data_IF_410543466300
#
_entry.id   IF_410543466300
#
_cell.length_a   1.000
_cell.length_b   1.000
_cell.length_c   1.000
_cell.angle_alpha   90.00
_cell.angle_beta   90.00
_cell.angle_gamma   90.00
#
_symmetry.space_group_name_H-M   'P 1'
#
loop_
_entity.id
_entity.type
_entity.pdbx_description
1 polymer ?
#
# COMPACT_ATOMS: atom_id res chain seq x y z
N UNK A 1 6.55 -5.19 1.06
CA UNK A 1 7.23 -5.36 -0.49
C UNK A 1 8.83 -5.27 -0.87
N UNK A 2 9.56 -5.45 0.15
CA UNK A 2 11.05 -5.10 -0.20
C UNK A 2 11.44 -6.72 -0.12
N UNK A 3 11.23 -7.58 0.60
CA UNK A 3 11.76 -9.00 0.64
C UNK A 3 11.62 -9.68 -0.78
N UNK A 4 10.95 -9.49 -1.74
CA UNK A 4 10.63 -10.38 -2.69
C UNK A 4 11.70 -9.96 -4.02
N UNK A 5 12.07 -8.28 -4.08
CA UNK A 5 13.34 -7.95 -4.43
C UNK A 5 14.33 -7.93 -4.30
N UNK A 6 14.67 -8.03 -2.62
CA UNK A 6 16.22 -8.55 -2.34
C UNK A 6 16.27 -9.79 -2.54
N UNK A 7 15.58 -11.06 -2.67
CA UNK A 7 15.22 -12.62 -3.25
C UNK A 7 15.90 -12.44 -4.62
N UNK A 8 14.76 -12.04 -5.32
CA UNK A 8 15.24 -11.54 -6.68
C UNK A 8 16.82 -11.05 -7.35
N UNK A 9 17.10 -9.99 -6.49
CA UNK A 9 18.43 -9.56 -6.94
C UNK A 9 19.39 -10.14 -6.19
N UNK A 10 19.02 -11.63 -5.19
CA UNK A 10 20.43 -12.10 -5.04
C UNK A 10 20.63 -13.65 -6.01
N UNK A 11 19.36 -13.84 -6.64
CA UNK A 11 19.22 -15.23 -7.61
C UNK A 11 20.06 -14.90 -8.54
N UNK A 12 19.75 -13.14 -9.40
CA UNK A 12 20.24 -12.33 -10.54
C UNK A 12 21.50 -11.93 -10.61
N UNK A 13 22.13 -11.25 -9.25
CA UNK A 13 23.26 -10.79 -8.86
C UNK A 13 23.01 -9.78 -9.35
N UNK A 14 21.83 -9.13 -9.31
CA UNK A 14 21.33 -7.29 -9.08
C UNK A 14 21.59 -6.66 -8.29
N UNK A 15 22.01 -5.10 -8.08
CA UNK A 15 21.87 -4.67 -7.53
C UNK A 15 20.76 -3.71 -6.59
N UNK A 16 20.01 -4.00 -5.60
CA UNK A 16 18.83 -3.51 -5.12
C UNK A 16 19.17 -2.19 -4.82
N UNK A 17 18.43 -0.94 -5.57
CA UNK A 17 18.76 0.68 -4.66
C UNK A 17 17.63 0.85 -3.88
N UNK A 18 17.54 1.74 -3.26
CA UNK A 18 16.52 1.93 -2.18
C UNK A 18 16.65 3.55 -2.20
N UNK A 19 15.28 4.29 -2.91
CA UNK A 19 15.33 5.82 -2.80
C UNK A 19 14.88 6.30 -2.05
N UNK A 20 15.61 6.94 -0.94
CA UNK A 20 15.38 7.72 -0.09
C UNK A 20 14.11 8.48 0.16
N UNK A 21 13.24 9.01 0.95
CA UNK A 21 12.27 9.71 1.66
C UNK A 21 12.51 10.79 2.24
N UNK A 22 11.92 11.88 2.16
CA UNK A 22 12.20 13.11 3.32
C UNK A 22 11.80 13.03 4.27
N UNK A 23 11.59 13.54 5.27
CA UNK A 23 10.63 13.85 6.90
C UNK A 23 9.23 13.57 6.40
N UNK A 24 8.86 14.17 5.22
CA UNK A 24 7.34 14.53 5.00
C UNK A 24 6.53 13.28 4.60
N UNK A 25 7.54 12.02 3.94
CA UNK A 25 7.46 10.88 3.73
C UNK A 25 7.24 10.91 1.80
N UNK A 26 7.78 11.61 1.19
CA UNK A 26 7.56 12.41 -0.29
C UNK A 26 9.22 11.85 -0.74
N UNK A 27 9.23 11.89 -2.34
CA UNK A 27 10.02 11.39 -3.02
C UNK A 27 10.86 12.90 -3.50
N UNK A 28 11.68 12.90 -3.66
CA UNK A 28 12.48 14.13 -3.74
C UNK A 28 12.74 13.72 -5.78
N UNK A 29 11.68 13.99 -6.79
CA UNK A 29 11.68 13.66 -8.41
C UNK A 29 13.11 14.13 -8.48
N UNK A 30 13.80 14.71 -8.37
CA UNK A 30 14.91 15.32 -9.33
C UNK A 30 16.01 14.59 -8.83
N UNK A 31 15.87 14.80 -7.12
CA UNK A 31 16.92 13.65 -7.07
C UNK A 31 16.86 12.16 -7.95
N UNK A 32 15.55 11.29 -7.76
CA UNK A 32 15.45 10.47 -8.52
C UNK A 32 15.42 10.16 -10.01
N UNK A 33 15.26 11.33 -10.67
CA UNK A 33 16.01 11.68 -12.23
C UNK A 33 17.47 11.38 -12.11
N UNK A 34 18.55 11.70 -10.93
CA UNK A 34 19.57 11.51 -11.26
C UNK A 34 20.25 10.19 -11.11
N UNK A 35 19.21 9.10 -10.07
CA UNK A 35 19.82 7.98 -9.63
C UNK A 35 19.47 6.81 -10.59
N UNK A 36 18.56 7.47 -11.36
CA UNK A 36 17.45 6.28 -12.60
C UNK A 36 18.54 6.43 -14.35
N UNK A 37 18.69 5.32 -14.35
CA UNK A 37 19.84 5.23 -15.73
C UNK A 37 19.01 3.74 -16.25
N UNK A 38 20.22 4.13 -17.46
CA UNK A 38 20.16 2.73 -18.41
C UNK A 38 20.55 1.75 -18.17
N UNK A 39 21.16 1.43 -16.80
CA UNK A 39 21.10 0.02 -15.89
C UNK A 39 19.97 0.03 -15.12
N UNK A 40 18.97 0.61 -15.03
CA UNK A 40 18.03 0.43 -14.31
C UNK A 40 16.84 -0.39 -15.10
N UNK A 41 16.70 -1.64 -14.36
CA UNK A 41 15.82 -2.81 -14.99
C UNK A 41 14.67 -2.73 -14.51
N UNK A 42 14.52 -2.14 -13.47
CA UNK A 42 13.18 -2.34 -12.49
C UNK A 42 13.11 -1.22 -11.38
N UNK A 43 11.87 -0.57 -11.55
CA UNK A 43 11.36 -0.05 -11.26
C UNK A 43 9.92 0.10 -10.01
N UNK A 44 10.10 -0.52 -8.50
CA UNK A 44 9.02 -0.91 -7.54
C UNK A 44 8.48 0.00 -7.25
N UNK A 45 7.73 0.82 -7.05
CA UNK A 45 7.23 1.71 -6.04
C UNK A 45 5.87 1.74 -5.67
N UNK A 46 5.01 2.26 -4.35
CA UNK A 46 4.33 2.30 -3.90
C UNK A 46 3.42 3.20 -4.09
N UNK A 47 1.88 2.97 -4.33
CA UNK A 47 1.06 4.31 -5.41
C UNK A 47 0.66 4.94 -3.81
N UNK A 48 0.31 4.39 -2.57
CA UNK A 48 -0.12 5.23 -1.44
C UNK A 48 0.49 4.27 0.30
N UNK A 49 1.56 5.51 0.36
CA UNK A 49 2.39 4.86 1.91
C UNK A 49 0.71 3.74 3.16
N UNK A 50 1.18 2.71 3.69
CA UNK A 50 0.43 2.18 4.29
C UNK A 50 0.87 2.50 5.89
N UNK A 51 1.77 3.16 5.91
CA UNK A 51 2.02 3.81 7.46
C UNK A 51 2.02 5.41 7.09
N UNK A 52 2.39 6.07 6.31
CA UNK A 52 2.13 7.54 6.75
C UNK A 52 1.07 8.06 5.87
N UNK A 53 0.21 7.30 5.03
CA UNK A 53 -0.75 7.41 3.96
C UNK A 53 -0.53 8.53 2.77
N UNK A 54 0.62 8.77 2.88
CA UNK A 54 1.12 9.58 1.78
C UNK A 54 0.60 8.78 0.71
N UNK A 55 0.53 10.13 -0.61
CA UNK A 55 0.15 9.29 -1.98
C UNK A 55 1.23 9.79 -2.60
N UNK A 56 1.81 8.63 -3.34
CA UNK A 56 3.35 9.21 -3.88
C UNK A 56 2.99 9.70 -5.59
N UNK A 57 3.77 10.45 -6.49
CA UNK A 57 3.69 10.93 -7.67
C UNK A 57 4.16 9.94 -8.64
N UNK A 58 3.41 8.66 -8.45
CA UNK A 58 3.88 7.86 -9.12
C UNK A 58 3.68 8.04 -10.97
N UNK A 59 2.94 8.76 -11.23
CA UNK A 59 2.73 9.32 -13.12
C UNK A 59 3.79 9.56 -13.17
N UNK A 60 4.51 10.66 -12.81
CA UNK A 60 6.09 11.42 -12.85
C UNK A 60 7.03 10.06 -12.82
N UNK A 61 7.13 9.31 -11.75
CA UNK A 61 8.14 8.03 -11.58
C UNK A 61 7.87 7.39 -12.41
N UNK A 62 6.87 6.67 -12.92
CA UNK A 62 6.68 5.89 -14.20
C UNK A 62 7.49 6.29 -15.80
N UNK A 63 6.72 8.04 -15.81
CA UNK A 63 7.39 8.37 -17.32
C UNK A 63 9.00 8.79 -17.22
N UNK A 64 9.86 8.93 -15.68
CA UNK A 64 11.10 8.23 -15.77
C UNK A 64 11.43 7.35 -15.93
N UNK A 65 10.96 6.14 -15.34
CA UNK A 65 11.67 4.82 -15.58
C UNK A 65 11.17 4.59 -17.23
N UNK A 66 10.20 5.11 -18.22
CA UNK A 66 9.92 4.34 -19.37
C UNK A 66 11.15 5.08 -20.43
N UNK A 67 11.96 6.48 -19.80
CA UNK A 67 12.76 6.82 -20.58
C UNK A 67 14.38 6.27 -20.45
N UNK A 68 14.23 5.26 -19.97
CA UNK A 68 15.26 4.44 -19.32
C UNK A 68 14.55 2.55 -20.16
N UNK A 69 13.71 2.72 -20.37
CA UNK A 69 13.20 1.49 -20.44
C UNK A 69 13.38 0.54 -19.40
N UNK A 70 13.09 0.45 -18.12
CA UNK A 70 12.78 0.19 -16.74
C UNK A 70 11.53 -0.38 -16.72
N UNK A 71 11.28 -1.33 -16.30
CA UNK A 71 9.86 -2.25 -16.03
C UNK A 71 9.40 -1.61 -14.93
N UNK A 72 8.23 -1.31 -14.90
CA UNK A 72 7.42 -0.17 -13.38
C UNK A 72 6.03 -1.37 -12.65
N UNK A 73 7.03 -1.48 -11.69
CA UNK A 73 5.90 -2.27 -10.43
C UNK A 73 4.63 -1.35 -9.36
N UNK A 74 3.53 -1.60 -9.85
CA UNK A 74 3.06 -0.30 -8.74
C UNK A 74 2.45 -1.35 -7.49
N UNK A 75 2.69 -0.78 -6.14
CA UNK A 75 1.69 -1.85 -5.74
C UNK A 75 0.33 -0.60 -5.15
N UNK A 76 -0.23 -0.99 -5.15
CA UNK A 76 -1.79 -0.49 -5.53
C UNK A 76 -2.76 -0.64 -4.06
N UNK A 77 -1.59 -1.72 -3.33
CA UNK A 77 -2.98 -2.46 -1.89
C UNK A 77 -3.79 -1.34 -1.06
N UNK A 78 -2.86 -0.27 -0.89
CA UNK A 78 -3.63 1.05 -0.48
C UNK A 78 -4.46 1.79 -1.11
N UNK A 79 -4.33 1.95 -2.35
CA UNK A 79 -5.06 3.08 -3.30
C UNK A 79 -5.99 2.52 -3.67
N UNK A 80 -5.89 1.38 -4.51
CA UNK A 80 -7.22 0.56 -4.61
C UNK A 80 -8.55 0.80 -4.03
N UNK A 81 -8.16 0.53 -2.00
CA UNK A 81 -9.48 0.74 -1.81
C UNK A 81 -10.04 1.40 -1.68
N UNK A 82 -9.32 3.13 -1.72
CA UNK A 82 -9.24 4.36 -1.20
C UNK A 82 -9.35 4.82 -1.62
N UNK A 83 -9.02 5.14 -3.03
CA UNK A 83 -9.01 6.70 -4.11
C UNK A 83 -9.28 5.67 -5.74
N UNK A 84 -9.92 6.97 -6.29
CA UNK A 84 -9.80 5.98 -7.61
C UNK A 84 -8.40 5.94 -8.29
N UNK A 85 -8.83 4.56 -9.10
CA UNK A 85 -7.26 4.10 -9.90
C UNK A 85 -7.59 3.35 -10.94
N UNK A 86 -6.69 4.61 -11.96
CA UNK A 86 -7.03 4.39 -13.42
C UNK A 86 -5.73 3.97 -13.70
N UNK A 87 -5.68 2.35 -14.56
CA UNK A 87 -4.42 1.89 -15.03
C UNK A 87 -4.17 2.43 -16.28
N UNK A 88 -4.75 2.51 -17.39
CA UNK A 88 -4.38 3.23 -18.38
C UNK A 88 -3.77 4.82 -18.07
N UNK A 89 -4.17 5.65 -17.11
CA UNK A 89 -3.53 7.18 -17.19
C UNK A 89 -2.21 6.70 -16.61
N UNK A 90 -2.29 5.87 -15.32
CA UNK A 90 -0.88 5.32 -14.55
C UNK A 90 -0.38 4.60 -15.62
N UNK A 91 -0.59 4.18 -16.48
CA UNK A 91 0.23 3.45 -17.56
C UNK A 91 1.64 2.71 -16.90
N UNK A 92 1.61 1.76 -15.78
CA UNK A 92 2.91 0.91 -15.03
C UNK A 92 2.40 -0.16 -16.20
N UNK A 93 3.87 -0.77 -15.78
CA UNK A 93 3.30 -2.27 -16.55
C UNK A 93 3.23 -3.37 -15.97
N UNK A 94 3.34 -3.11 -14.57
CA UNK A 94 2.54 -3.90 -13.60
C UNK A 94 2.26 -3.06 -12.51
N UNK A 95 0.52 -3.27 -11.80
CA UNK A 95 0.00 -3.02 -10.56
C UNK A 95 -0.80 -3.91 -9.86
N UNK A 96 -0.36 -3.94 -8.78
CA UNK A 96 -1.25 -5.17 -7.99
C UNK A 96 -1.92 -4.68 -7.02
N UNK A 97 -3.09 -5.00 -6.29
CA UNK A 97 -3.81 -4.85 -5.05
C UNK A 97 -4.21 -6.01 -4.42
N UNK A 98 -4.64 -5.81 -3.22
CA UNK A 98 -5.04 -7.46 -2.45
C UNK A 98 -6.81 -7.07 -1.94
N UNK A 99 -7.50 -8.08 -1.90
CA UNK A 99 -8.77 -7.97 -2.20
C UNK A 99 -9.77 -7.39 -0.48
N UNK A 100 -8.71 -8.34 0.09
CA UNK A 100 -9.19 -8.14 1.83
C UNK A 100 -9.22 -6.25 2.65
N UNK A 101 -8.12 -5.62 1.44
CA UNK A 101 -8.24 -4.33 1.80
C UNK A 101 -9.43 -3.53 1.61
N UNK A 102 -10.02 -3.72 0.14
CA UNK A 102 -11.53 -3.09 -0.17
C UNK A 102 -12.09 -3.70 -0.30
N UNK A 103 -12.85 -4.52 1.13
CA UNK A 103 -13.80 -5.03 1.24
C UNK A 103 -14.12 -6.27 1.03
N UNK A 104 -13.12 -6.64 0.18
CA UNK A 104 -13.44 -8.38 -0.42
C UNK A 104 -12.58 -9.54 0.53
N UNK A 105 -12.64 -10.79 0.09
CA UNK A 105 -12.67 -11.51 0.86
C UNK A 105 -11.01 -11.58 0.83
N UNK A 106 -10.58 -12.33 2.21
CA UNK A 106 -8.88 -12.92 2.27
C UNK A 106 -9.00 -14.04 1.14
N UNK A 107 -7.38 -13.97 0.94
CA UNK A 107 -6.86 -15.47 -0.10
C UNK A 107 -7.06 -14.76 -1.39
N UNK A 108 -7.63 -13.78 -1.66
CA UNK A 108 -7.83 -13.00 -2.86
C UNK A 108 -6.70 -11.73 -3.41
N UNK A 109 -6.14 -11.35 -4.87
CA UNK A 109 -5.82 -10.47 -4.88
C UNK A 109 -5.35 -9.95 -6.64
N UNK A 110 -5.23 -9.00 -6.83
CA UNK A 110 -5.12 -9.09 -8.69
C UNK A 110 -3.99 -8.63 -9.19
N UNK A 111 -3.14 -8.96 -9.77
CA UNK A 111 -1.57 -8.30 -10.27
C UNK A 111 -2.26 -7.98 -12.45
N UNK A 112 -2.60 -6.64 -12.45
CA UNK A 112 -3.16 -6.33 -13.54
C UNK A 112 -0.96 -6.26 -14.66
N UNK A 113 -0.97 -6.59 -15.57
CA UNK A 113 -0.23 -5.96 -15.96
C UNK A 113 0.02 -6.31 -17.92
N UNK A 114 0.60 -5.22 -18.88
CA UNK A 114 0.28 -4.90 -19.89
C UNK A 114 0.47 -6.61 -20.53
N UNK A 115 -0.02 -6.86 -21.79
CA UNK A 115 -0.05 -7.93 -22.51
C UNK A 115 1.07 -8.26 -22.85
N UNK A 116 1.48 -7.56 -23.95
CA UNK A 116 2.54 -7.62 -24.80
C UNK A 116 3.96 -7.98 -23.50
N UNK A 117 4.08 -7.34 -22.66
CA UNK A 117 4.84 -8.26 -21.02
C UNK A 117 4.20 -9.66 -20.98
N UNK A 118 3.22 -9.84 -20.36
CA UNK A 118 2.85 -10.58 -19.94
C UNK A 118 2.77 -11.58 -21.17
N UNK A 119 2.21 -11.90 -21.94
CA UNK A 119 2.50 -12.51 -23.18
C UNK A 119 4.05 -13.08 -23.30
N UNK A 120 5.19 -12.25 -22.65
CA UNK A 120 6.38 -12.94 -23.42
C UNK A 120 7.27 -13.60 -21.99
N UNK A 121 6.43 -13.50 -20.75
CA UNK A 121 6.60 -13.97 -19.35
C UNK A 121 6.64 -15.43 -19.18
N UNK A 122 7.11 -16.14 -18.70
CA UNK A 122 6.61 -17.42 -18.75
C UNK A 122 5.93 -17.39 -17.15
N UNK A 123 5.11 -18.49 -17.31
CA UNK A 123 4.04 -18.95 -16.28
C UNK A 123 4.87 -18.82 -14.54
N UNK A 124 4.43 -18.75 -13.78
CA UNK A 124 5.29 -18.43 -12.47
C UNK A 124 4.59 -19.81 -11.54
N UNK A 125 3.57 -20.64 -11.61
CA UNK A 125 2.85 -21.88 -11.29
C UNK A 125 2.59 -22.64 -12.48
N UNK A 126 2.54 -24.25 -11.88
CA UNK A 126 2.81 -25.03 -13.06
C UNK A 126 1.23 -26.23 -12.57
N UNK A 127 0.37 -26.11 -13.50
CA UNK A 127 -0.93 -27.29 -13.41
C UNK A 127 -1.79 -27.27 -14.73
N UNK A 128 -2.80 -27.91 -14.38
CA UNK A 128 -3.84 -27.68 -15.25
C UNK A 128 -4.40 -26.42 -15.26
N UNK A 129 -5.37 -26.28 -16.37
CA UNK A 129 -6.02 -25.15 -17.14
C UNK A 129 -4.93 -24.07 -17.61
N UNK A 130 -3.75 -23.60 -17.12
CA UNK A 130 -2.61 -23.16 -17.49
C UNK A 130 -1.67 -23.26 -18.86
N UNK A 131 -2.51 -24.66 -18.93
CA UNK A 131 -1.66 -25.73 -20.79
C UNK A 131 -2.33 -25.62 -21.72
N UNK A 132 -2.50 -25.68 -22.89
CA UNK A 132 -2.64 -25.77 -23.95
C UNK A 132 -2.74 -27.00 -24.31
N UNK A 133 -1.41 -27.42 -24.50
CA UNK A 133 -1.24 -29.39 -24.63
C UNK A 133 0.10 -29.47 -23.80
N UNK A 134 -0.06 -31.00 -23.25
CA UNK A 134 1.15 -31.57 -22.68
C UNK A 134 1.48 -32.93 -23.65
N UNK A 135 2.96 -33.06 -23.48
CA UNK A 135 3.28 -34.38 -23.56
C UNK A 135 4.13 -34.96 -22.73
N UNK A 136 4.99 -36.04 -23.12
CA UNK A 136 6.07 -36.55 -22.13
C UNK A 136 7.62 -35.69 -21.92
N UNK A 137 7.45 -34.97 -22.79
CA UNK A 137 8.97 -34.28 -23.14
C UNK A 137 8.27 -32.97 -23.26
N UNK A 138 7.20 -32.24 -23.21
CA UNK A 138 7.74 -30.61 -23.59
C UNK A 138 5.49 -29.97 -23.52
N UNK A 139 5.39 -28.97 -23.29
CA UNK A 139 4.39 -28.33 -22.28
C UNK A 139 4.35 -26.80 -23.42
N UNK A 140 2.95 -26.74 -23.40
CA UNK A 140 2.48 -25.39 -24.41
C UNK A 140 1.57 -24.79 -23.40
N UNK A 141 1.91 -23.73 -22.73
CA UNK A 141 0.67 -22.63 -22.04
C UNK A 141 -0.28 -22.12 -22.93
N UNK A 142 -1.32 -22.04 -21.80
CA UNK A 142 -2.27 -21.36 -22.43
C UNK A 142 -2.77 -20.12 -22.86
N UNK A 143 -3.56 -19.12 -23.69
CA UNK A 143 -3.46 -17.77 -23.60
C UNK A 143 -3.50 -17.02 -22.35
N UNK A 144 -3.42 -15.83 -22.66
CA UNK A 144 -3.90 -15.02 -21.09
C UNK A 144 -5.36 -15.00 -20.86
N UNK A 145 -5.63 -15.01 -19.79
CA UNK A 145 -4.91 -14.90 -18.23
C UNK A 145 -4.75 -16.06 -18.14
N UNK A 146 -5.01 -17.48 -18.56
CA UNK A 146 -4.82 -18.81 -18.04
C UNK A 146 -3.88 -19.09 -17.92
N UNK A 147 -2.83 -18.68 -18.77
CA UNK A 147 -1.80 -18.88 -18.28
C UNK A 147 -0.56 -18.60 -17.21
N UNK A 148 -1.10 -18.06 -16.64
CA UNK A 148 -0.31 -17.63 -15.08
C UNK A 148 -1.50 -18.10 -13.90
N UNK A 149 -2.71 -18.93 -14.10
CA UNK A 149 -4.11 -19.57 -13.13
C UNK A 149 -3.95 -20.66 -13.26
N UNK A 150 -3.10 -22.05 -12.61
CA UNK A 150 -2.64 -23.06 -12.33
C UNK A 150 -3.51 -23.63 -11.39
N UNK A 151 -4.46 -24.61 -12.17
CA UNK A 151 -5.39 -25.37 -11.16
C UNK A 151 -6.63 -24.56 -11.18
N UNK A 152 -7.54 -24.96 -9.94
CA UNK A 152 -8.97 -24.45 -10.29
C UNK A 152 -8.55 -23.27 -9.05
N UNK A 153 -9.42 -22.08 -10.07
CA UNK A 153 -9.37 -20.69 -8.85
C UNK A 153 -9.95 -20.93 -8.04
N UNK A 154 -9.65 -19.84 -7.11
CA UNK A 154 -10.54 -19.62 -5.87
C UNK A 154 -11.53 -19.01 -6.43
N UNK A 155 -12.52 -19.70 -6.66
CA UNK A 155 -14.22 -19.15 -7.27
C UNK A 155 -14.68 -18.59 -6.77
N UNK A 156 -14.78 -18.71 -5.05
CA UNK A 156 -15.56 -18.36 -4.17
C UNK A 156 -15.76 -16.79 -3.64
N UNK A 157 -13.85 -16.83 -3.72
CA UNK A 157 -13.33 -15.51 -3.48
C UNK A 157 -13.67 -14.52 -4.15
N UNK A 158 -13.16 -14.86 -5.76
CA UNK A 158 -13.20 -14.36 -6.97
C UNK A 158 -14.52 -13.79 -7.41
N UNK A 159 -15.46 -14.23 -7.24
CA UNK A 159 -17.03 -13.93 -6.76
C UNK A 159 -17.36 -12.59 -5.68
N UNK A 160 -16.79 -13.39 -4.37
CA UNK A 160 -16.95 -12.00 -3.89
C UNK A 160 -15.87 -10.72 -3.60
N UNK A 161 -15.03 -10.48 -4.39
CA UNK A 161 -13.83 -9.74 -4.67
C UNK A 161 -14.91 -9.11 -5.92
N UNK A 162 -15.41 -9.43 -6.89
CA UNK A 162 -16.18 -8.46 -7.86
C UNK A 162 -17.68 -7.80 -6.79
N UNK A 163 -17.96 -8.74 -6.32
CA UNK A 163 -19.37 -7.57 -5.20
C UNK A 163 -18.65 -6.87 -4.47
N UNK A 164 -17.64 -6.93 -3.89
CA UNK A 164 -16.78 -5.79 -3.40
C UNK A 164 -17.04 -4.80 -4.42
N UNK A 165 -16.07 -4.77 -5.45
CA UNK A 165 -15.63 -3.91 -6.76
C UNK A 165 -16.86 -3.13 -7.10
N UNK A 166 -18.53 -4.04 -6.86
CA UNK A 166 -19.61 -3.54 -7.26
C UNK A 166 -20.33 -2.38 -5.83
N UNK A 167 -20.10 -2.34 -5.48
CA UNK A 167 -20.33 -2.10 -3.82
C UNK A 167 -19.71 -0.66 -3.77
N UNK A 168 -18.33 -0.76 -4.27
CA UNK A 168 -17.43 0.13 -3.65
C UNK A 168 -17.65 1.16 -5.06
N UNK A 169 -17.80 1.29 -6.25
CA UNK A 169 -17.86 2.07 -7.68
C UNK A 169 -19.40 2.35 -7.00
N UNK A 170 -20.89 1.90 -6.46
CA UNK A 170 -22.05 2.42 -5.97
C UNK A 170 -22.16 3.66 -4.76
N UNK A 171 -20.75 3.09 -4.40
CA UNK A 171 -20.45 4.49 -3.25
C UNK A 171 -20.41 5.32 -3.95
N UNK A 172 -19.01 5.16 -4.81
CA UNK A 172 -18.02 5.89 -5.53
C UNK A 172 -16.82 6.29 -4.88
N UNK A 173 -16.32 5.94 -5.83
CA UNK A 173 -14.34 6.15 -5.29
C UNK A 173 -14.16 7.72 -4.85
N UNK A 174 -14.67 8.72 -5.85
CA UNK A 174 -14.36 9.97 -5.67
C UNK A 174 -15.01 10.22 -3.88
N UNK A 175 -15.90 9.82 -3.96
CA UNK A 175 -16.46 9.97 -2.47
C UNK A 175 -15.89 9.25 -1.52
N UNK A 176 -15.73 8.18 -1.59
CA UNK A 176 -14.69 7.84 -0.14
C UNK A 176 -13.53 8.22 -0.26
N UNK A 177 -12.73 8.35 -1.28
CA UNK A 177 -11.29 9.26 -1.19
C UNK A 177 -11.86 11.16 -0.48
N UNK A 178 -12.97 11.66 -0.47
CA UNK A 178 -13.14 12.98 -0.23
C UNK A 178 -12.85 13.27 1.33
N UNK A 179 -14.26 11.67 2.07
CA UNK A 179 -14.54 11.20 3.30
C UNK A 179 -13.34 10.99 4.11
N UNK A 180 -12.23 10.08 3.43
CA UNK A 180 -11.55 9.92 3.61
C UNK A 180 -10.28 10.71 4.26
N UNK A 181 -10.17 11.80 2.68
CA UNK A 181 -8.89 12.82 3.38
C UNK A 181 -9.53 13.68 4.15
N UNK A 182 -10.95 13.97 4.92
CA UNK A 182 -11.53 14.70 5.99
C UNK A 182 -11.42 14.27 6.83
N UNK A 183 -11.63 13.26 6.76
CA UNK A 183 -11.35 11.87 8.59
C UNK A 183 -9.53 12.07 8.87
N UNK A 184 -8.84 11.75 7.86
CA UNK A 184 -7.11 12.01 8.04
C UNK A 184 -6.95 13.18 8.64
N UNK A 185 -7.81 14.25 8.14
CA UNK A 185 -7.20 15.26 8.20
C UNK A 185 -7.31 16.12 9.50
N UNK A 186 -8.82 16.02 9.77
CA UNK A 186 -9.41 16.25 11.31
C UNK A 186 -8.58 15.71 12.25
N UNK A 187 -7.93 14.00 11.89
CA UNK A 187 -6.99 13.72 13.13
C UNK A 187 -5.68 14.00 13.46
N UNK A 188 -4.93 14.46 11.96
CA UNK A 188 -3.78 15.21 12.38
C UNK A 188 -4.02 16.78 13.22
N UNK A 189 -5.16 16.88 12.50
CA UNK A 189 -5.48 18.25 13.05
C UNK A 189 -5.78 18.22 15.23
N UNK A 190 -6.37 17.43 15.28
CA UNK A 190 -6.73 17.08 16.68
C UNK A 190 -4.97 16.50 17.50
N UNK A 191 -5.22 15.52 17.11
CA UNK A 191 -3.83 15.17 17.49
C UNK A 191 -2.01 16.05 17.51
N UNK A 192 -2.39 16.57 16.36
CA UNK A 192 -1.16 17.79 16.74
C UNK A 192 -1.79 18.82 17.53
N UNK A 193 -2.36 18.63 18.48
CA UNK A 193 -2.72 20.18 19.68
C UNK A 193 -2.49 19.05 20.35
N UNK A 194 -2.24 17.83 20.63
CA UNK A 194 -1.40 16.94 22.10
C UNK A 194 -0.11 17.41 21.87
N UNK A 195 0.20 17.75 23.15
CA UNK A 195 1.64 18.35 23.37
C UNK A 195 2.87 17.27 23.34
N UNK A 196 2.56 16.17 23.66
CA UNK A 196 3.25 15.41 23.26
C UNK A 196 3.46 14.09 22.35
N UNK A 197 2.47 14.23 21.87
CA UNK A 197 2.22 13.66 20.64
C UNK A 197 3.03 14.23 19.02
N UNK A 198 3.56 13.69 18.20
CA UNK A 198 4.04 14.03 16.86
C UNK A 198 3.23 12.78 15.99
N UNK A 199 2.86 13.43 14.50
CA UNK A 199 2.81 12.87 13.55
C UNK A 199 3.77 12.75 12.96
N UNK A 200 3.90 11.16 12.04
CA UNK A 200 4.62 10.65 10.86
C UNK A 200 4.31 11.21 9.61
N UNK A 201 4.95 11.29 8.89
CA UNK A 201 4.99 11.65 7.51
C UNK A 201 4.29 12.70 7.26
N UNK A 202 3.73 13.50 5.95
CA UNK A 202 3.02 14.74 5.42
C UNK A 202 1.94 15.21 6.63
N UNK A 203 1.75 16.00 6.81
CA UNK A 203 0.13 16.56 7.28
C UNK A 203 -0.50 17.38 6.70
N UNK A 204 -0.47 17.75 5.56
CA UNK A 204 -1.37 18.18 4.26
C UNK A 204 -2.44 17.36 3.75
N UNK A 205 -3.25 17.94 3.56
CA UNK A 205 -4.74 16.98 3.26
C UNK A 205 -4.40 16.72 1.67
N UNK A 206 -4.44 17.31 1.13
CA UNK A 206 -3.78 17.13 -0.46
C UNK A 206 -2.98 15.78 -0.95
N UNK A 207 -2.17 15.07 0.05
CA UNK A 207 -1.28 14.86 0.22
C UNK A 207 -1.20 13.10 0.51
N UNK A 208 -1.99 12.95 1.65
CA UNK A 208 -2.86 11.78 2.00
C UNK A 208 -4.01 11.45 2.30
N UNK A 209 -4.05 10.17 2.50
CA UNK A 209 -5.24 8.85 2.68
C UNK A 209 -5.97 9.27 4.19
N UNK A 210 -6.91 8.42 4.61
CA UNK A 210 -7.14 7.85 5.77
C UNK A 210 -6.56 7.21 7.13
N UNK A 211 -4.86 7.57 6.81
CA UNK A 211 -4.19 6.73 7.85
C UNK A 211 -3.05 7.45 8.40
N UNK A 212 -3.22 7.73 9.67
CA UNK A 212 -2.64 8.43 10.24
C UNK A 212 -1.51 7.80 11.59
N UNK A 213 -0.06 7.93 11.56
CA UNK A 213 0.59 7.26 12.17
C UNK A 213 1.36 8.36 13.06
N UNK A 214 1.37 8.09 14.67
CA UNK A 214 1.74 9.02 15.32
C UNK A 214 2.69 8.33 16.28
N UNK A 215 3.76 8.85 16.95
CA UNK A 215 4.03 8.69 18.53
C UNK A 215 4.06 9.55 19.40
N UNK A 216 4.24 8.93 20.75
CA UNK A 216 4.27 10.17 21.87
C UNK A 216 5.78 9.91 22.39
N UNK A 217 6.40 11.05 23.11
CA UNK A 217 7.97 11.00 23.76
C UNK A 217 8.35 10.11 24.33
N UNK A 218 7.41 9.56 25.48
CA UNK A 218 7.58 8.81 26.00
C UNK A 218 6.95 7.29 26.39
N UNK A 219 5.89 7.59 25.91
CA UNK A 219 4.76 6.32 25.91
C UNK A 219 4.88 5.41 24.44
N UNK A 220 5.83 4.09 24.98
CA UNK A 220 5.79 2.98 23.89
C UNK A 220 3.97 2.66 23.48
N UNK A 221 4.72 2.47 22.06
CA UNK A 221 3.31 2.53 21.19
C UNK A 221 2.56 1.43 21.71
N UNK A 222 3.02 0.02 21.63
CA UNK A 222 2.28 -0.96 22.48
C UNK A 222 1.26 -0.37 23.71
N UNK A 223 1.87 -0.11 24.78
CA UNK A 223 0.69 0.56 26.19
C UNK A 223 -0.01 1.38 25.34
N UNK A 224 0.09 2.25 24.61
CA UNK A 224 -0.68 2.83 24.18
C UNK A 224 -1.82 2.52 23.69
N UNK A 225 -1.72 1.11 22.58
CA UNK A 225 -2.51 0.25 22.00
C UNK A 225 -3.75 -0.30 23.09
N UNK A 226 -3.01 -0.98 23.85
CA UNK A 226 -3.20 -2.00 25.30
C UNK A 226 -4.19 -1.18 25.73
N UNK A 227 -3.91 -0.01 26.30
CA UNK A 227 -4.54 1.00 27.18
C UNK A 227 -5.84 1.21 26.50
N UNK A 228 -5.80 2.23 24.92
CA UNK A 228 -6.81 2.30 23.93
C UNK A 228 -8.10 1.00 23.58
N UNK A 229 -7.30 -0.11 23.65
CA UNK A 229 -7.73 -1.40 23.17
C UNK A 229 -8.81 -1.53 24.72
N UNK A 230 -8.54 -1.16 25.68
CA UNK A 230 -9.60 -1.21 27.15
C UNK A 230 -10.85 -0.11 26.96
N UNK A 231 -10.39 0.58 26.53
CA UNK A 231 -11.66 2.05 26.44
C UNK A 231 -12.12 1.84 24.86
N UNK A 232 -12.10 0.31 24.51
CA UNK A 232 -12.64 0.10 23.25
C UNK A 232 -12.18 0.68 21.71
N UNK A 233 -11.27 1.41 21.85
CA UNK A 233 -10.68 2.24 20.74
C UNK A 233 -9.63 0.77 20.07
N UNK A 234 -9.57 0.48 18.82
CA UNK A 234 -8.72 -0.05 18.03
C UNK A 234 -7.48 0.45 17.13
N UNK A 235 -6.46 0.61 17.49
CA UNK A 235 -5.60 1.52 16.95
C UNK A 235 -4.33 -0.04 16.59
N UNK A 236 -3.90 0.19 15.27
CA UNK A 236 -2.35 -0.94 14.85
C UNK A 236 -1.05 0.01 15.76
N UNK A 237 -0.35 -1.16 16.47
CA UNK A 237 1.07 -0.54 17.16
C UNK A 237 1.80 -1.12 16.10
N UNK A 238 3.27 -0.79 16.30
CA UNK A 238 4.23 -1.83 16.06
C UNK A 238 5.11 -1.19 14.45
N UNK A 239 5.58 -1.97 13.92
CA UNK A 239 6.41 -1.48 12.72
C UNK A 239 5.43 -1.29 10.94
N UNK A 240 4.26 -1.64 11.24
CA UNK A 240 3.00 -1.38 10.23
C UNK A 240 3.59 -2.41 9.02
N UNK A 241 4.15 -3.93 9.10
CA UNK A 241 5.39 -3.77 7.70
C UNK A 241 6.14 -2.83 7.36
N UNK A 242 6.43 -2.06 7.46
CA UNK A 242 7.19 -0.98 6.83
C UNK A 242 8.43 -0.72 7.92
N UNK A 243 9.06 -1.91 8.36
CA UNK A 243 10.21 -1.64 9.76
C UNK A 243 11.64 -0.71 9.07
N UNK A 244 11.61 -0.73 7.71
CA UNK A 244 12.65 0.31 7.56
C UNK A 244 12.30 1.40 7.67
N UNK A 245 11.14 1.96 7.10
CA UNK A 245 10.33 2.95 7.12
C UNK A 245 10.63 3.98 8.85
N UNK A 246 9.53 2.86 9.08
CA UNK A 246 9.63 3.40 10.90
C UNK A 246 11.36 3.87 11.24
N UNK A 247 12.10 3.09 11.47
CA UNK A 247 13.49 2.88 11.75
C UNK A 247 13.95 4.67 11.02
N UNK A 248 13.62 4.89 10.12
CA UNK A 248 13.92 6.15 9.46
C UNK A 248 13.43 7.06 9.99
N UNK A 249 12.36 7.21 10.88
CA UNK A 249 11.85 8.20 11.92
C UNK A 249 12.90 8.11 12.78
N UNK A 250 13.68 6.94 13.73
CA UNK A 250 14.47 7.09 14.22
C UNK A 250 13.92 6.26 15.90
N UNK A 251 12.62 6.25 15.40
CA UNK A 251 11.70 5.18 16.26
C UNK A 251 11.39 3.18 15.77
N UNK A 252 11.22 2.87 17.21
CA UNK A 252 11.23 1.44 17.17
C UNK A 252 10.20 0.82 16.62
N UNK A 253 8.65 1.91 16.44
CA UNK A 253 7.62 1.32 16.57
C UNK A 253 7.29 2.48 16.18
N UNK A 254 5.85 2.53 15.96
CA UNK A 254 4.64 3.71 16.03
C UNK A 254 3.33 3.58 15.88
N UNK A 255 2.21 3.98 16.27
CA UNK A 255 0.93 3.97 16.58
C UNK A 255 0.48 4.34 15.37
N UNK A 256 -0.57 3.62 15.13
CA UNK A 256 -1.50 4.28 13.60
C UNK A 256 -3.14 4.00 14.26
N UNK A 257 -3.19 5.27 13.47
CA UNK A 257 -5.04 4.97 13.69
C UNK A 257 -5.83 4.82 11.99
N UNK A 258 -6.69 4.36 11.01
CA UNK A 258 -7.02 3.99 10.37
C UNK A 258 -8.07 4.55 9.73
N UNK A 259 -8.72 5.12 9.16
CA UNK A 259 -10.16 5.29 8.74
C UNK A 259 -10.44 4.52 7.46
N UNK A 260 -11.44 4.49 7.41
CA UNK A 260 -12.04 3.77 5.75
C UNK A 260 -14.19 4.79 5.68
N UNK A 261 -14.26 4.48 4.84
CA UNK A 261 -15.43 4.75 3.98
C UNK A 261 -17.15 4.47 5.56
N UNK A 262 -16.59 3.87 6.50
CA UNK A 262 -17.35 3.62 7.86
C UNK A 262 -17.21 4.37 8.62
N UNK A 263 -16.33 5.17 8.77
CA UNK A 263 -16.23 6.02 10.30
C UNK A 263 -16.47 6.84 10.17
N UNK A 264 -16.55 7.87 11.24
CA UNK A 264 -17.32 8.79 11.40
C UNK A 264 -16.37 10.12 12.29
N UNK A 265 -16.13 11.34 12.45
CA UNK A 265 -15.46 12.10 13.48
C UNK A 265 -15.30 12.41 14.76
N UNK A 266 -16.85 11.60 15.30
CA UNK A 266 -16.94 11.30 16.56
C UNK A 266 -15.94 10.25 17.15
N UNK A 267 -15.44 9.05 16.35
CA UNK A 267 -14.78 8.23 16.75
C UNK A 267 -13.36 8.84 16.87
N UNK A 268 -13.30 9.63 16.39
CA UNK A 268 -11.89 10.52 15.87
C UNK A 268 -11.74 11.01 17.30
N UNK A 269 -13.04 11.78 17.34
CA UNK A 269 -13.17 12.57 19.18
C UNK A 269 -12.84 11.50 20.40
N UNK A 270 -13.40 10.38 20.23
CA UNK A 270 -12.94 9.08 21.24
C UNK A 270 -11.67 8.87 20.79
N UNK A 271 -11.30 8.92 19.93
CA UNK A 271 -9.40 8.48 20.15
C UNK A 271 -8.90 9.59 20.52
N UNK A 272 -9.19 11.00 20.56
CA UNK A 272 -8.33 12.07 21.25
C UNK A 272 -9.00 11.87 22.58
N UNK A 273 -9.89 11.63 23.44
CA UNK A 273 -10.37 11.97 24.63
C UNK A 273 -9.27 10.30 25.12
N UNK A 274 -9.59 9.02 24.60
CA UNK A 274 -8.85 8.21 24.67
C UNK A 274 -7.07 7.93 25.44
N UNK A 275 -7.02 9.09 24.07
CA UNK A 275 -5.03 9.44 23.85
C UNK A 275 -4.64 10.59 25.42
N UNK A 276 -5.77 11.42 25.74
CA UNK A 276 -5.31 12.15 26.88
C UNK A 276 -5.26 11.14 28.10
N UNK A 277 -6.37 10.30 28.29
CA UNK A 277 -6.55 9.51 29.28
C UNK A 277 -5.10 8.68 29.18
N UNK A 278 -4.40 7.81 28.68
CA UNK A 278 -3.58 7.43 28.25
C UNK A 278 -1.88 7.98 28.93
N UNK A 279 -2.63 9.46 28.27
CA UNK A 279 -1.24 10.12 29.29
C UNK A 279 -1.63 10.62 30.71
N UNK A 280 -2.47 10.53 31.23
CA UNK A 280 -3.36 10.61 32.75
C UNK A 280 -2.57 9.35 33.31
N UNK A 281 -2.81 8.32 32.55
CA UNK A 281 -2.30 7.27 33.48
C UNK A 281 -0.86 6.80 33.63
N UNK A 282 0.11 7.95 33.00
CA UNK A 282 1.37 7.45 32.92
C UNK A 282 1.82 8.70 33.52
N UNK A 283 1.38 9.33 34.08
CA UNK A 283 1.82 10.75 35.20
C UNK A 283 2.01 10.12 36.34
#
# INVERSE_FOLDING_TARGET
>A
NIVPWQMLCKENEAILRYFPIDNNGDIDIDKFSKEISNKTKMVSITHMSNVLGTVLPIDKIIELAKKFNATTVVDACQSVPHMPVDVQKIDSDFLCFSGHKMLGPTGIGVLHGKEDILNNMSPFLYGGDMISSVTYEDSKWNDLPYKFEAGTPNIADSIGLGVACEYLNNVGMDNIWEHEMELGQYAVDQISKLKNFQILGNKSKELRGGVVSFIHDSIHPHDIGSLLDGFGIAIRTGHHCAMPLVRSYGVVAASRASFYLYNKKEEIDKLIDGLKKVEEYFK
#
